data_IF_146519553722
#
_entry.id   IF_146519553722
#
_cell.length_a   1.000
_cell.length_b   1.000
_cell.length_c   1.000
_cell.angle_alpha   90.00
_cell.angle_beta   90.00
_cell.angle_gamma   90.00
#
_symmetry.space_group_name_H-M   'P 1'
#
loop_
_entity.id
_entity.type
_entity.pdbx_description
1 polymer ?
#
# COMPACT_ATOMS: atom_id res chain seq x y z
N UNK A 1 -7.79 6.55 -5.52
CA UNK A 1 -7.54 6.28 -6.88
C UNK A 1 -7.23 4.88 -6.75
N UNK A 2 -7.78 3.70 -7.80
CA UNK A 2 -7.68 2.98 -8.15
C UNK A 2 -6.52 2.31 -9.37
N UNK A 3 -5.09 1.78 -9.23
CA UNK A 3 -4.43 1.10 -10.64
C UNK A 3 -4.23 -0.29 -10.61
N UNK A 4 -3.17 -0.36 -11.53
CA UNK A 4 -2.46 -1.80 -12.16
C UNK A 4 -1.24 -1.34 -12.12
N UNK A 5 -0.38 -2.08 -11.48
CA UNK A 5 0.82 -2.50 -11.73
C UNK A 5 1.49 -2.63 -13.19
N UNK A 6 1.97 -2.21 -14.15
CA UNK A 6 1.96 -2.25 -15.66
C UNK A 6 3.39 -2.11 -16.14
N UNK A 7 3.85 -3.26 -16.76
CA UNK A 7 5.52 -3.37 -17.49
C UNK A 7 5.17 -2.64 -18.81
N UNK A 8 4.02 -2.72 -19.51
CA UNK A 8 3.42 -2.26 -20.88
C UNK A 8 3.10 -0.65 -20.94
N UNK A 9 4.08 0.15 -20.51
CA UNK A 9 2.81 1.48 -20.43
C UNK A 9 2.49 1.85 -21.91
N UNK A 10 2.87 1.54 -23.17
CA UNK A 10 2.31 1.85 -24.21
C UNK A 10 0.90 1.08 -24.70
N UNK A 11 0.91 -0.15 -24.65
CA UNK A 11 -0.14 -0.86 -24.51
C UNK A 11 -1.27 -0.55 -23.43
N UNK A 12 -0.93 -0.14 -22.02
CA UNK A 12 -1.79 0.87 -20.97
C UNK A 12 -2.14 1.87 -21.83
N UNK A 13 -1.58 3.09 -22.27
CA UNK A 13 -2.02 3.84 -23.36
C UNK A 13 -3.29 3.49 -24.14
N UNK A 14 -2.76 2.51 -25.14
CA UNK A 14 -3.75 2.23 -25.95
C UNK A 14 -4.63 1.70 -25.98
N UNK A 15 -4.91 1.04 -23.98
CA UNK A 15 -6.65 0.89 -23.67
C UNK A 15 -7.36 2.31 -22.86
N UNK A 16 -6.43 3.76 -23.02
CA UNK A 16 -7.28 4.81 -23.10
C UNK A 16 -7.04 5.09 -21.48
N UNK A 17 -6.08 4.20 -20.60
CA UNK A 17 -5.56 4.28 -19.41
C UNK A 17 -4.30 5.51 -18.83
N UNK A 18 -4.56 6.21 -18.46
CA UNK A 18 -4.14 7.23 -17.56
C UNK A 18 -2.52 6.64 -16.87
N UNK A 19 -1.40 7.12 -17.04
CA UNK A 19 -0.15 6.88 -16.49
C UNK A 19 0.18 7.54 -15.67
N UNK A 20 0.85 6.97 -14.63
CA UNK A 20 1.05 8.14 -13.08
C UNK A 20 2.67 6.75 -12.93
N UNK A 21 3.63 7.26 -12.80
CA UNK A 21 5.06 7.39 -12.73
C UNK A 21 5.21 7.43 -10.94
N UNK A 22 5.74 6.56 -10.52
CA UNK A 22 5.99 6.19 -9.10
C UNK A 22 7.16 6.04 -8.92
N UNK A 23 8.27 7.47 -8.53
CA UNK A 23 9.73 6.96 -7.90
C UNK A 23 9.82 6.19 -7.22
N UNK A 24 11.22 5.67 -7.14
CA UNK A 24 12.03 5.00 -6.42
C UNK A 24 11.60 5.33 -4.64
N UNK A 25 11.72 4.33 -3.95
CA UNK A 25 11.49 4.78 -2.17
C UNK A 25 11.67 3.71 -2.01
N UNK A 26 11.58 3.54 -0.62
CA UNK A 26 11.71 2.42 0.48
C UNK A 26 10.53 2.55 0.95
N UNK A 27 10.18 1.37 1.21
CA UNK A 27 8.77 1.09 2.46
C UNK A 27 8.49 -0.07 3.25
N UNK A 28 7.67 0.15 4.47
CA UNK A 28 7.62 -0.56 5.45
C UNK A 28 6.12 -0.97 4.69
N UNK A 29 6.44 -2.73 4.74
CA UNK A 29 4.82 -3.47 4.24
C UNK A 29 5.12 -4.38 5.42
N UNK A 30 3.11 -3.61 5.39
CA UNK A 30 2.43 -4.71 6.38
C UNK A 30 1.80 -5.77 6.14
N UNK A 31 1.71 -7.14 6.16
CA UNK A 31 0.73 -8.04 5.84
C UNK A 31 -0.09 -7.41 6.84
N UNK A 32 -1.73 -7.14 6.15
CA UNK A 32 -3.25 -7.43 6.90
C UNK A 32 -4.02 -8.73 6.43
N UNK A 33 -4.51 -9.22 7.31
CA UNK A 33 -5.74 -9.94 7.46
C UNK A 33 -7.18 -9.34 8.12
N UNK A 34 -8.19 -9.82 7.26
CA UNK A 34 -9.25 -8.88 7.50
C UNK A 34 -10.19 -8.47 6.73
N UNK A 35 -11.17 -8.02 6.95
CA UNK A 35 -12.41 -8.05 6.17
C UNK A 35 -11.85 -6.07 5.64
N UNK A 36 -11.88 -5.47 4.63
CA UNK A 36 -11.96 -3.85 4.32
C UNK A 36 -12.86 -3.63 4.74
N UNK A 37 -12.93 -2.38 5.07
CA UNK A 37 -12.07 -1.56 5.54
C UNK A 37 -11.66 -1.55 6.42
N UNK A 38 -11.51 -2.58 7.44
CA UNK A 38 -11.31 -2.34 9.18
C UNK A 38 -10.13 -3.13 9.11
N UNK A 39 -9.63 -4.09 8.65
CA UNK A 39 -7.89 -4.73 8.49
C UNK A 39 -7.03 -3.68 8.11
N UNK A 40 -7.13 -2.32 7.34
CA UNK A 40 -6.73 -1.12 6.75
C UNK A 40 -6.57 -0.28 8.06
N UNK A 41 -7.55 0.27 8.67
CA UNK A 41 -7.48 0.81 9.68
C UNK A 41 -6.68 0.31 10.75
N UNK A 42 -6.63 -1.02 10.90
CA UNK A 42 -5.78 -1.57 11.97
C UNK A 42 -4.45 -1.15 11.93
N UNK A 43 -4.19 -1.47 10.76
CA UNK A 43 -3.19 -1.80 9.65
C UNK A 43 -2.00 -0.21 9.70
N UNK A 44 -2.99 1.00 9.93
CA UNK A 44 -2.56 2.22 10.04
C UNK A 44 -2.39 2.60 11.60
N UNK A 45 -3.31 2.02 12.51
CA UNK A 45 -3.19 2.15 13.93
C UNK A 45 -1.96 1.66 14.26
N UNK A 46 -1.41 0.71 14.35
CA UNK A 46 0.01 -0.56 14.57
C UNK A 46 0.79 0.74 13.75
N UNK A 47 0.70 0.86 12.13
CA UNK A 47 2.42 1.68 11.90
C UNK A 47 2.51 3.10 13.29
N UNK A 48 1.20 3.37 13.40
CA UNK A 48 1.49 4.92 13.64
C UNK A 48 2.05 4.78 14.89
N UNK A 49 1.02 4.13 15.74
CA UNK A 49 1.92 3.60 17.45
C UNK A 49 2.59 3.01 17.83
N UNK A 50 2.74 1.97 17.14
CA UNK A 50 3.68 0.93 17.40
C UNK A 50 5.11 0.91 16.36
N UNK A 51 5.04 0.47 15.35
CA UNK A 51 5.85 0.77 13.99
C UNK A 51 6.77 2.02 14.21
N UNK A 52 6.38 2.76 13.67
CA UNK A 52 6.95 4.45 13.92
C UNK A 52 7.76 4.61 15.15
N UNK A 53 7.50 4.60 16.21
CA UNK A 53 7.75 4.74 17.11
C UNK A 53 9.27 4.10 17.85
N UNK A 54 8.96 2.77 17.23
CA UNK A 54 10.28 2.15 18.09
C UNK A 54 11.19 1.33 16.76
N UNK A 55 11.19 2.01 15.60
CA UNK A 55 11.92 1.36 14.59
C UNK A 55 13.14 2.46 14.35
N UNK A 56 12.96 3.59 14.93
CA UNK A 56 13.21 4.95 14.28
C UNK A 56 13.19 4.99 12.86
N UNK A 57 12.11 5.24 12.05
CA UNK A 57 11.33 5.92 10.66
C UNK A 57 10.78 6.54 11.26
N UNK A 58 10.13 7.34 9.94
CA UNK A 58 9.32 8.18 9.36
C UNK A 58 8.28 8.47 8.48
N UNK A 59 7.21 8.49 7.98
CA UNK A 59 6.67 8.46 6.47
C UNK A 59 7.59 9.69 5.47
N UNK A 60 7.59 9.30 4.72
CA UNK A 60 9.01 10.18 3.86
C UNK A 60 7.90 11.35 3.21
N UNK A 61 6.85 10.86 2.87
CA UNK A 61 5.89 12.36 2.22
C UNK A 61 6.19 11.16 0.96
N UNK A 62 6.11 10.50 0.07
CA UNK A 62 5.99 9.60 -0.81
C UNK A 62 4.64 8.95 -1.05
N UNK A 63 3.64 8.48 -1.68
CA UNK A 63 2.49 8.00 -1.69
C UNK A 63 2.73 6.36 -1.24
N UNK A 64 1.68 6.71 -0.55
CA UNK A 64 1.47 4.72 0.08
C UNK A 64 0.00 4.01 -0.88
N UNK A 65 0.61 2.96 -0.46
CA UNK A 65 -0.24 1.98 -1.38
C UNK A 65 -0.97 1.01 -0.76
N UNK A 66 -2.49 0.70 -0.89
CA UNK A 66 -3.06 -0.39 -0.43
C UNK A 66 -2.78 -1.37 -1.56
N UNK A 67 -2.16 -2.66 -1.09
CA UNK A 67 -2.23 -3.61 -2.48
C UNK A 67 -3.09 -4.89 -1.59
N UNK A 68 -4.37 -4.54 -2.61
CA UNK A 68 -5.12 -5.62 -2.52
C UNK A 68 -4.95 -6.96 -3.28
N UNK A 69 -5.01 -8.31 -2.80
CA UNK A 69 -4.77 -9.24 -3.46
C UNK A 69 -6.00 -9.83 -3.68
N UNK A 70 -6.39 -11.06 -5.08
CA UNK A 70 -7.13 -11.04 -5.12
C UNK A 70 -8.11 -12.13 -4.01
N UNK A 71 -9.67 -12.27 -4.34
CA UNK A 71 -10.01 -12.67 -3.60
C UNK A 71 -11.58 -11.64 -2.82
N UNK A 72 -12.10 -12.09 -2.19
CA UNK A 72 -13.36 -11.52 -1.51
C UNK A 72 -12.61 -10.65 -0.26
N UNK A 73 -12.77 -9.41 -0.48
CA UNK A 73 -12.41 -8.12 0.20
C UNK A 73 -13.42 -8.26 1.39
N UNK A 74 -14.55 -8.91 1.76
CA UNK A 74 -15.59 -8.57 2.66
C UNK A 74 -15.04 -9.89 3.89
N UNK A 75 -14.35 -10.71 3.10
CA UNK A 75 -13.89 -12.24 3.92
C UNK A 75 -12.94 -12.41 5.67
N UNK A 76 -13.63 -12.05 6.33
CA UNK A 76 -12.28 -12.14 7.69
C UNK A 76 -11.35 -12.67 7.30
N UNK A 77 -10.73 -13.43 6.87
CA UNK A 77 -9.47 -13.85 5.94
C UNK A 77 -9.34 -13.44 5.17
N UNK A 78 -9.59 -12.39 4.51
CA UNK A 78 -8.94 -11.23 3.16
C UNK A 78 -7.56 -11.09 3.78
N UNK A 79 -6.51 -11.09 2.77
CA UNK A 79 -5.15 -10.55 2.92
C UNK A 79 -5.04 -9.40 2.00
N UNK A 80 -4.63 -8.56 2.62
CA UNK A 80 -3.86 -7.80 1.68
C UNK A 80 -1.88 -7.30 2.47
N UNK A 81 -2.07 -6.17 1.98
CA UNK A 81 -0.77 -5.44 2.10
C UNK A 81 -0.92 -3.78 2.01
N UNK A 82 -0.46 -3.11 3.23
CA UNK A 82 0.01 -1.46 3.57
C UNK A 82 1.24 -1.34 3.35
N UNK A 83 1.69 -0.66 2.30
CA UNK A 83 2.71 -0.24 2.21
C UNK A 83 3.13 1.52 2.52
N UNK A 84 4.09 1.66 3.27
CA UNK A 84 4.28 2.77 3.79
C UNK A 84 5.38 3.41 3.58
N UNK A 85 5.64 4.27 2.82
CA UNK A 85 6.64 4.77 2.39
C UNK A 85 7.66 5.30 3.49
N UNK A 86 8.96 5.13 3.80
CA UNK A 86 9.47 5.29 4.93
C UNK A 86 10.99 5.73 4.75
N UNK A 87 11.38 6.81 5.58
CA UNK A 87 12.79 7.29 5.57
C UNK A 87 13.13 6.96 7.42
N UNK A 88 14.79 7.17 7.46
CA UNK A 88 15.07 7.42 8.81
C UNK A 88 14.77 8.49 9.10
N UNK A 89 14.31 8.65 10.45
CA UNK A 89 14.42 9.93 11.57
C UNK A 89 15.84 10.78 11.83
#
# INVERSE_FOLDING_TARGET
MAGYIVTDVDKARSMGLDILEIGETEYAVVELTGSVPECIHNGWKYAMEVFFPEHGYVHSGKPDFEYYYEGDMYSKDYKMELWIPVCKS
#
